data_IF_249099601112
#
_entry.id   IF_249099601112
#
_cell.length_a   1.000
_cell.length_b   1.000
_cell.length_c   1.000
_cell.angle_alpha   90.00
_cell.angle_beta   90.00
_cell.angle_gamma   90.00
#
_symmetry.space_group_name_H-M   'P 1'
#
loop_
_entity.id
_entity.type
_entity.pdbx_description
1 polymer ?
#
# COMPACT_ATOMS: atom_id res chain seq x y z
N UNK A 1 -5.68 -1.48 24.59
CA UNK A 1 -6.38 -2.48 24.42
C UNK A 1 -7.13 -2.68 23.15
N UNK A 2 -7.96 -1.35 22.98
CA UNK A 2 -9.27 -1.49 21.99
C UNK A 2 -8.85 -1.79 20.46
N UNK A 3 -7.35 -1.22 19.99
CA UNK A 3 -7.19 -1.67 18.31
C UNK A 3 -6.40 -3.05 18.49
N UNK A 4 -5.95 -3.49 19.49
CA UNK A 4 -5.71 -4.99 19.74
C UNK A 4 -6.76 -6.10 19.66
N UNK A 5 -8.01 -5.56 20.14
CA UNK A 5 -9.35 -6.17 19.64
C UNK A 5 -9.58 -6.51 18.69
N UNK A 6 -9.52 -4.98 18.00
CA UNK A 6 -9.58 -4.82 16.74
C UNK A 6 -9.19 -5.66 15.57
N UNK A 7 -7.62 -5.43 16.07
CA UNK A 7 -6.65 -6.45 15.24
C UNK A 7 -6.87 -7.91 15.14
N UNK A 8 -7.02 -8.32 16.52
CA UNK A 8 -7.44 -9.64 16.92
C UNK A 8 -8.66 -10.34 15.98
N UNK A 9 -9.87 -9.84 15.62
CA UNK A 9 -10.93 -10.45 14.97
C UNK A 9 -10.59 -10.54 13.92
N UNK A 10 -9.48 -9.89 13.47
CA UNK A 10 -9.25 -10.23 11.78
C UNK A 10 -8.17 -11.09 11.46
N UNK A 11 -7.54 -12.17 12.90
CA UNK A 11 -6.38 -12.47 12.94
C UNK A 11 -6.95 -14.24 13.50
N UNK A 12 -6.37 -15.19 12.68
CA UNK A 12 -6.38 -16.37 13.56
C UNK A 12 -5.35 -16.89 14.63
N UNK A 13 -4.24 -15.99 14.66
CA UNK A 13 -3.48 -16.05 16.16
C UNK A 13 -3.89 -14.75 16.43
N UNK A 14 -4.24 -14.58 18.38
CA UNK A 14 -4.22 -13.60 18.89
C UNK A 14 -3.10 -12.82 19.08
N UNK A 15 -3.24 -11.54 19.33
CA UNK A 15 -1.78 -10.89 20.01
C UNK A 15 -1.42 -11.39 21.65
N UNK A 16 0.08 -11.60 21.18
CA UNK A 16 0.10 -11.65 23.27
C UNK A 16 -0.85 -10.04 24.11
N UNK A 17 -0.72 -10.75 25.07
CA UNK A 17 -1.36 -9.90 26.36
C UNK A 17 -0.49 -8.58 26.82
N UNK A 18 0.93 -9.52 26.63
CA UNK A 18 1.92 -7.66 26.28
C UNK A 18 2.36 -7.20 25.35
N UNK A 19 1.37 -7.03 23.83
CA UNK A 19 1.71 -6.57 22.50
C UNK A 19 1.70 -5.25 22.72
N UNK A 20 2.43 -4.28 22.23
CA UNK A 20 2.52 -2.99 22.27
C UNK A 20 2.48 -2.98 20.56
N UNK A 21 1.48 -1.60 19.77
CA UNK A 21 1.31 -1.18 18.93
C UNK A 21 2.46 -0.36 18.14
N UNK A 22 3.38 -1.29 18.36
CA UNK A 22 5.11 -0.49 18.48
C UNK A 22 6.19 -1.67 17.78
N UNK A 23 6.75 -1.25 16.35
CA UNK A 23 7.29 -1.63 16.03
C UNK A 23 9.20 -0.62 15.67
N UNK A 24 10.10 -1.37 16.17
CA UNK A 24 11.69 -0.98 17.12
C UNK A 24 12.78 -1.53 15.56
N UNK A 25 13.38 -0.79 15.00
CA UNK A 25 14.59 -1.52 14.81
C UNK A 25 15.91 -1.30 14.92
N UNK A 26 16.24 -2.50 15.43
CA UNK A 26 17.68 -2.53 16.58
C UNK A 26 18.61 -1.61 16.02
N UNK A 27 19.23 -0.78 16.85
CA UNK A 27 20.34 -0.02 16.85
C UNK A 27 21.80 -0.99 17.02
N UNK A 28 21.73 -2.05 16.96
CA UNK A 28 22.96 -2.76 16.92
C UNK A 28 22.99 -3.92 15.39
N UNK A 29 21.81 -4.24 14.58
CA UNK A 29 21.72 -4.93 13.72
C UNK A 29 21.22 -4.52 12.47
N UNK A 30 20.33 -3.34 13.12
CA UNK A 30 18.92 -2.62 12.02
C UNK A 30 17.92 -3.49 11.51
N UNK A 31 17.27 -4.68 12.25
CA UNK A 31 16.56 -5.34 11.80
C UNK A 31 15.53 -4.70 13.00
N UNK A 32 14.08 -5.26 12.26
CA UNK A 32 12.85 -5.34 13.10
C UNK A 32 12.65 -6.50 13.99
N UNK A 33 13.42 -7.46 13.65
CA UNK A 33 12.94 -8.31 14.87
C UNK A 33 13.27 -8.11 16.42
N UNK A 34 12.60 -7.48 17.08
CA UNK A 34 12.38 -6.79 17.94
C UNK A 34 11.03 -7.04 18.84
N UNK A 35 11.07 -6.98 19.99
CA UNK A 35 9.94 -6.65 20.77
C UNK A 35 9.90 -5.93 21.53
N UNK A 36 9.05 -4.92 22.03
CA UNK A 36 8.85 -3.92 22.94
C UNK A 36 8.42 -4.71 23.80
N UNK A 37 9.05 -4.34 25.30
CA UNK A 37 8.75 -5.06 26.73
C UNK A 37 8.42 -4.36 27.41
N UNK A 38 8.37 -2.68 27.22
CA UNK A 38 7.81 -2.18 28.62
C UNK A 38 7.65 -0.71 27.62
N UNK A 39 6.29 -0.07 27.90
CA UNK A 39 6.18 1.51 27.62
C UNK A 39 5.36 2.49 28.72
N UNK A 40 5.99 2.95 28.88
CA UNK A 40 5.60 4.46 29.60
C UNK A 40 4.57 5.11 29.83
N UNK A 41 3.56 4.91 28.76
CA UNK A 41 2.58 5.60 28.11
C UNK A 41 2.43 6.75 27.42
N UNK A 42 4.21 7.20 27.90
CA UNK A 42 4.70 8.48 26.98
C UNK A 42 5.29 8.39 25.98
N UNK A 43 6.60 8.62 26.26
CA UNK A 43 7.61 8.47 24.98
C UNK A 43 8.63 7.63 25.31
N UNK A 44 8.90 6.75 26.63
CA UNK A 44 9.81 5.84 26.72
C UNK A 44 9.62 4.17 26.17
N UNK A 45 10.40 3.73 25.93
CA UNK A 45 9.95 1.99 25.16
C UNK A 45 11.44 1.84 25.51
N UNK A 46 11.27 0.09 26.20
CA UNK A 46 12.08 -0.58 26.12
C UNK A 46 12.02 -1.92 25.20
N UNK A 47 13.34 -2.15 24.48
CA UNK A 47 12.92 -3.12 23.69
C UNK A 47 13.89 -4.23 23.29
N UNK A 48 13.83 -5.44 23.26
CA UNK A 48 15.07 -6.86 22.98
C UNK A 48 14.62 -6.79 21.42
N UNK A 49 15.71 -7.28 21.29
CA UNK A 49 15.91 -7.77 19.69
C UNK A 49 16.46 -9.40 19.69
N UNK A 50 15.98 -10.05 18.72
CA UNK A 50 16.68 -11.74 18.67
C UNK A 50 18.27 -11.45 18.79
N UNK A 51 19.07 -10.62 18.10
CA UNK A 51 20.22 -10.14 18.25
C UNK A 51 20.91 -10.64 20.21
N UNK A 52 19.90 -10.19 20.51
CA UNK A 52 20.70 -10.15 22.27
C UNK A 52 20.73 -8.80 22.65
N UNK A 53 20.57 -7.60 21.75
CA UNK A 53 20.31 -6.29 22.09
C UNK A 53 19.15 -6.04 22.97
N UNK A 54 19.40 -5.47 24.15
CA UNK A 54 18.46 -4.40 24.61
C UNK A 54 18.65 -3.16 24.83
N UNK A 55 17.73 -2.48 24.83
CA UNK A 55 17.35 -0.78 25.00
C UNK A 55 16.17 0.36 25.79
N UNK A 56 16.53 0.78 26.44
CA UNK A 56 15.80 1.95 26.54
C UNK A 56 15.51 3.12 25.97
N UNK A 57 14.94 3.93 25.12
CA UNK A 57 14.79 4.76 24.15
C UNK A 57 13.65 5.88 24.54
N UNK A 58 13.51 7.22 24.22
CA UNK A 58 12.70 7.88 24.20
C UNK A 58 12.87 8.21 22.84
N UNK A 59 11.56 8.31 21.93
CA UNK A 59 11.47 7.54 20.40
C UNK A 59 11.27 8.80 20.00
N UNK A 60 11.40 9.86 20.36
CA UNK A 60 11.37 11.25 19.67
C UNK A 60 12.55 11.49 19.54
N UNK A 61 13.61 11.08 20.30
CA UNK A 61 14.62 11.41 20.07
C UNK A 61 15.49 10.28 19.19
N UNK A 62 15.06 9.39 18.44
CA UNK A 62 15.18 8.21 17.55
C UNK A 62 13.80 7.54 16.52
N UNK A 63 14.27 7.95 15.68
CA UNK A 63 13.81 7.81 14.22
C UNK A 63 13.42 5.88 13.61
N UNK A 64 13.62 5.49 14.88
CA UNK A 64 13.99 4.05 14.92
C UNK A 64 12.42 3.21 15.42
N UNK A 65 11.52 4.19 15.65
CA UNK A 65 10.11 3.32 15.75
C UNK A 65 8.93 3.60 15.02
N UNK A 66 8.38 2.49 14.88
CA UNK A 66 7.23 2.63 13.69
C UNK A 66 6.06 1.99 14.25
N UNK A 67 4.83 2.74 13.96
CA UNK A 67 3.33 1.71 13.74
C UNK A 67 3.15 0.66 13.02
N UNK A 68 2.51 -0.65 13.75
CA UNK A 68 2.83 -1.51 12.53
C UNK A 68 1.50 -1.20 11.09
N UNK A 69 1.98 -1.40 10.35
CA UNK A 69 1.12 -1.25 8.91
C UNK A 69 -0.28 -0.73 8.72
N UNK A 70 -1.06 -1.94 9.71
CA UNK A 70 -2.71 -1.40 9.42
C UNK A 70 -3.34 -0.74 10.59
N UNK A 71 -2.33 -0.19 11.42
CA UNK A 71 -2.48 0.83 12.32
C UNK A 71 -2.20 2.25 11.57
N UNK A 72 -0.60 2.29 11.33
CA UNK A 72 -0.35 3.48 10.83
C UNK A 72 -1.13 4.21 9.57
N UNK A 73 -1.47 3.14 8.70
CA UNK A 73 -2.74 3.43 7.66
C UNK A 73 -3.48 4.11 7.53
N UNK A 74 -4.67 3.62 8.73
CA UNK A 74 -5.64 4.78 8.87
C UNK A 74 -5.16 5.88 9.99
N UNK A 75 -3.82 5.93 10.92
CA UNK A 75 -3.72 6.92 10.98
C UNK A 75 -2.94 8.10 9.90
N UNK A 76 -2.33 7.46 8.89
CA UNK A 76 -1.80 8.74 7.88
C UNK A 76 -3.07 9.19 6.99
N UNK A 77 -4.74 8.90 6.99
CA UNK A 77 -5.82 9.26 6.70
C UNK A 77 -5.94 10.82 7.58
N UNK A 78 -5.41 10.45 8.54
CA UNK A 78 -6.01 11.07 9.54
C UNK A 78 -5.01 12.98 9.53
N UNK A 79 -3.56 12.17 9.74
CA UNK A 79 -2.70 13.53 9.60
C UNK A 79 -2.18 13.55 8.20
N UNK A 80 -2.53 13.15 6.98
CA UNK A 80 -2.53 13.93 5.54
C UNK A 80 -4.02 14.26 5.44
N UNK A 81 -4.97 14.37 5.92
CA UNK A 81 -6.29 14.67 5.44
C UNK A 81 -6.72 14.45 4.51
N UNK A 82 -6.67 12.87 3.71
CA UNK A 82 -6.72 11.93 2.94
C UNK A 82 -7.98 11.77 2.78
N UNK A 83 -8.76 12.63 1.70
CA UNK A 83 -10.60 12.26 1.34
C UNK A 83 -10.69 10.90 0.37
N UNK A 84 -9.68 10.39 -0.48
CA UNK A 84 -9.47 9.48 -1.28
C UNK A 84 -8.43 8.16 -1.37
N UNK A 85 -8.77 7.55 -1.49
CA UNK A 85 -7.63 6.31 -1.02
C UNK A 85 -8.01 5.71 -2.09
N UNK A 86 -7.07 5.16 -3.22
CA UNK A 86 -7.29 3.54 -4.19
C UNK A 86 -6.25 2.88 -3.69
N UNK A 87 -6.25 1.80 -3.79
CA UNK A 87 -5.98 0.77 -2.82
C UNK A 87 -5.80 -0.49 -3.93
N UNK A 88 -5.39 -1.47 -3.98
CA UNK A 88 -4.71 -2.69 -4.12
C UNK A 88 -5.81 -3.75 -3.91
N UNK A 89 -6.18 -4.80 -4.96
CA UNK A 89 -7.69 -5.69 -4.42
C UNK A 89 -6.82 -6.65 -3.33
N UNK A 90 -6.09 -6.83 -3.31
CA UNK A 90 -5.00 -7.28 -2.30
C UNK A 90 -5.45 -6.81 -0.79
N UNK A 91 -5.66 -5.84 -0.63
CA UNK A 91 -6.08 -4.98 0.86
C UNK A 91 -7.37 -4.78 0.82
N UNK A 92 -8.40 -5.16 0.11
CA UNK A 92 -10.01 -5.14 -0.04
C UNK A 92 -10.66 -6.99 0.02
N UNK A 93 -10.09 -7.66 0.00
CA UNK A 93 -10.69 -8.89 0.83
C UNK A 93 -11.16 -8.78 2.25
N UNK A 94 -12.43 -9.54 2.00
CA UNK A 94 -12.96 -9.39 3.68
C UNK A 94 -12.32 -9.73 4.67
N UNK A 95 -12.24 -8.71 5.80
CA UNK A 95 -11.01 -8.96 7.11
C UNK A 95 -9.77 -8.25 6.56
N UNK A 96 -9.47 -7.98 5.26
CA UNK A 96 -8.45 -7.97 4.89
C UNK A 96 -7.91 -6.68 5.89
N UNK A 97 -6.69 -6.01 4.51
CA UNK A 97 -5.92 -4.38 5.93
C UNK A 97 -6.57 -3.82 5.39
N UNK A 98 -7.78 -3.50 4.52
CA UNK A 98 -8.22 -2.34 4.19
C UNK A 98 -9.89 -2.36 5.60
N UNK A 99 -10.37 -3.25 5.66
CA UNK A 99 -11.43 -3.53 6.78
C UNK A 99 -11.01 -3.31 8.45
N UNK A 100 -9.70 -3.57 8.55
CA UNK A 100 -9.35 -3.43 10.13
C UNK A 100 -8.75 -1.61 9.72
N UNK A 101 -8.23 -1.36 8.92
CA UNK A 101 -7.82 -0.06 8.67
C UNK A 101 -8.98 0.82 9.23
N UNK A 102 -10.12 0.54 8.40
CA UNK A 102 -11.26 1.46 8.46
C UNK A 102 -12.27 1.19 10.10
N UNK A 103 -12.15 0.24 10.74
CA UNK A 103 -12.57 -0.54 11.77
C UNK A 103 -11.79 1.05 13.09
N UNK A 104 -9.96 0.61 12.65
CA UNK A 104 -9.64 1.18 13.88
C UNK A 104 -9.69 3.05 13.38
N UNK A 105 -10.16 3.53 12.45
CA UNK A 105 -10.41 4.93 11.53
C UNK A 105 -11.67 5.49 12.79
N UNK A 106 -12.64 4.90 12.58
CA UNK A 106 -13.75 4.79 12.90
C UNK A 106 -13.66 4.60 14.36
N UNK A 107 -12.81 3.93 15.24
CA UNK A 107 -12.45 3.97 16.63
C UNK A 107 -12.31 4.72 17.49
N UNK A 108 -10.91 5.49 16.69
CA UNK A 108 -9.82 6.51 17.14
C UNK A 108 -10.50 8.47 16.76
N UNK A 109 -11.10 8.07 15.51
CA UNK A 109 -12.01 9.05 15.46
C UNK A 109 -13.05 9.16 15.01
N UNK A 110 -14.25 9.03 15.94
CA UNK A 110 -15.87 8.78 16.02
C UNK A 110 -16.67 9.99 15.00
N UNK A 111 -15.86 11.00 14.96
CA UNK A 111 -16.61 12.36 14.47
C UNK A 111 -15.68 12.91 12.91
N UNK A 112 -15.36 11.39 12.72
CA UNK A 112 -15.01 11.48 10.93
C UNK A 112 -15.05 10.59 10.03
N UNK A 113 -15.13 10.61 9.13
CA UNK A 113 -15.22 9.48 8.07
C UNK A 113 -13.90 9.50 7.38
N UNK A 114 -13.81 7.78 7.01
CA UNK A 114 -12.66 7.26 6.88
C UNK A 114 -12.36 7.98 4.87
N UNK A 115 -11.64 7.63 4.07
CA UNK A 115 -11.74 8.30 3.00
C UNK A 115 -12.20 7.65 2.21
N UNK A 116 -12.98 8.06 1.06
CA UNK A 116 -13.59 7.38 -0.34
C UNK A 116 -12.65 6.23 -0.69
N UNK A 117 -12.71 5.27 -0.81
CA UNK A 117 -11.91 3.76 -1.22
C UNK A 117 -12.14 3.29 -2.65
N UNK A 118 -11.54 3.52 -3.55
CA UNK A 118 -11.67 2.87 -5.06
C UNK A 118 -10.56 1.64 -5.19
N UNK A 119 -10.65 0.73 -5.45
CA UNK A 119 -10.39 -0.48 -5.32
C UNK A 119 -9.74 -1.08 -6.98
N UNK A 120 -8.42 -1.01 -7.04
CA UNK A 120 -7.83 -1.15 -8.33
C UNK A 120 -7.10 -2.46 -8.33
N UNK A 121 -7.21 -3.24 -9.38
CA UNK A 121 -7.16 -4.56 -9.78
C UNK A 121 -4.93 -4.75 -10.70
N UNK A 122 -4.79 -5.63 -10.65
CA UNK A 122 -3.50 -5.82 -11.24
C UNK A 122 -3.02 -5.34 -12.38
N UNK A 123 -1.41 -4.77 -12.68
CA UNK A 123 -1.03 -4.65 -13.89
C UNK A 123 -0.32 -5.52 -14.31
N UNK A 124 -0.16 -6.15 -14.89
CA UNK A 124 0.34 -7.42 -15.52
C UNK A 124 1.22 -6.94 -16.74
N UNK A 125 2.38 -7.73 -16.86
CA UNK A 125 3.15 -7.55 -18.16
C UNK A 125 2.58 -9.09 -19.09
N UNK A 126 2.64 -8.76 -20.45
CA UNK A 126 2.19 -9.31 -21.16
C UNK A 126 3.31 -10.46 -21.68
N UNK A 127 2.66 -11.88 -21.83
CA UNK A 127 4.20 -12.82 -21.97
C UNK A 127 4.86 -13.03 -20.40
N UNK A 128 4.87 -12.51 -19.33
CA UNK A 128 5.71 -12.97 -17.85
C UNK A 128 4.27 -13.12 -17.30
N UNK A 129 4.33 -14.37 -17.11
CA UNK A 129 3.45 -14.72 -15.94
C UNK A 129 2.86 -14.40 -14.95
N UNK A 130 1.75 -14.18 -14.39
CA UNK A 130 1.57 -13.86 -12.61
C UNK A 130 1.93 -12.33 -12.51
N UNK A 131 1.54 -11.96 -10.83
CA UNK A 131 1.58 -10.48 -10.65
C UNK A 131 3.12 -10.58 -10.75
N UNK A 132 3.41 -9.26 -10.81
CA UNK A 132 4.75 -8.35 -11.09
C UNK A 132 4.86 -7.91 -9.32
N UNK A 133 6.53 -8.78 -8.85
CA UNK A 133 6.95 -9.15 -7.95
C UNK A 133 8.16 -8.92 -7.81
N UNK A 134 8.60 -7.48 -6.62
CA UNK A 134 10.21 -7.11 -6.65
C UNK A 134 11.21 -8.06 -6.15
N UNK A 135 10.72 -9.36 -5.20
CA UNK A 135 11.12 -10.48 -5.18
C UNK A 135 11.78 -11.54 -6.57
N UNK A 136 10.77 -11.76 -7.15
CA UNK A 136 10.69 -12.34 -8.42
C UNK A 136 11.78 -12.00 -9.53
N UNK A 137 12.14 -10.48 -9.27
CA UNK A 137 12.85 -9.78 -9.87
C UNK A 137 12.22 -9.41 -11.94
N UNK A 138 10.58 -9.32 -11.63
CA UNK A 138 10.09 -9.87 -12.83
C UNK A 138 9.08 -8.19 -12.62
N UNK A 139 9.43 -6.94 -12.36
CA UNK A 139 8.63 -5.99 -11.49
C UNK A 139 9.29 -5.29 -13.37
N UNK A 140 8.50 -4.50 -14.07
CA UNK A 140 9.21 -3.47 -14.45
C UNK A 140 8.32 -1.76 -14.14
N UNK A 141 9.35 -1.27 -14.03
CA UNK A 141 9.15 0.01 -12.91
C UNK A 141 8.83 1.16 -14.24
N UNK A 142 8.27 2.29 -13.47
CA UNK A 142 7.48 3.69 -14.77
C UNK A 142 8.68 4.15 -15.63
N UNK A 143 10.16 3.93 -15.27
CA UNK A 143 11.33 4.60 -15.84
C UNK A 143 11.54 3.51 -17.23
N UNK A 144 11.21 2.14 -17.05
CA UNK A 144 11.52 1.12 -17.93
C UNK A 144 10.12 1.20 -19.24
N UNK A 145 8.92 1.22 -18.44
CA UNK A 145 7.84 1.53 -19.00
C UNK A 145 8.39 2.79 -20.30
N UNK A 146 8.42 4.09 -19.77
CA UNK A 146 9.17 5.66 -20.56
C UNK A 146 9.89 5.02 -21.23
N UNK A 147 10.80 4.20 -21.69
CA UNK A 147 11.42 3.65 -22.74
C UNK A 147 10.76 3.33 -24.09
N UNK A 148 9.74 2.63 -23.76
CA UNK A 148 8.66 2.33 -24.72
C UNK A 148 7.48 2.85 -25.10
N UNK A 149 6.96 3.59 -24.07
CA UNK A 149 5.44 4.43 -24.10
C UNK A 149 5.75 5.84 -24.27
N UNK A 150 5.54 6.83 -25.03
CA UNK A 150 5.37 8.12 -24.68
C UNK A 150 4.73 8.22 -23.62
N UNK A 151 4.71 9.34 -22.60
CA UNK A 151 4.11 9.56 -21.23
C UNK A 151 2.53 9.53 -21.38
N UNK A 152 2.20 10.26 -22.72
CA UNK A 152 0.39 10.46 -22.68
C UNK A 152 -0.14 9.34 -22.96
N UNK A 153 0.79 7.88 -24.09
CA UNK A 153 0.13 6.76 -24.66
C UNK A 153 0.10 5.90 -23.35
N UNK A 154 0.82 6.32 -22.05
CA UNK A 154 1.84 5.75 -21.18
C UNK A 154 -0.14 5.77 -20.14
N UNK A 155 -0.23 6.86 -20.30
CA UNK A 155 -1.10 7.54 -18.83
C UNK A 155 -2.80 7.43 -19.64
N UNK A 156 -2.92 6.86 -20.96
CA UNK A 156 -4.11 6.81 -21.85
C UNK A 156 -4.33 4.95 -21.51
N UNK A 157 -3.23 4.41 -21.19
CA UNK A 157 -3.26 2.82 -20.97
C UNK A 157 -4.07 2.97 -19.60
N UNK A 158 -4.22 3.64 -18.70
CA UNK A 158 -4.35 3.62 -17.32
C UNK A 158 -5.61 4.22 -17.23
N UNK A 159 -5.80 5.36 -18.22
CA UNK A 159 -7.40 5.91 -17.88
C UNK A 159 -8.35 5.11 -18.72
N UNK A 160 -7.84 4.54 -19.97
CA UNK A 160 -9.13 3.84 -20.69
C UNK A 160 -9.32 2.29 -19.65
N UNK A 161 -8.84 1.61 -18.97
CA UNK A 161 -9.39 0.43 -18.34
C UNK A 161 -9.93 1.01 -17.56
N UNK A 162 -10.92 0.69 -16.92
CA UNK A 162 -11.63 0.12 -15.70
C UNK A 162 -10.58 -0.41 -14.46
N UNK A 163 -10.63 0.57 -13.11
CA UNK A 163 -9.39 0.18 -12.22
C UNK A 163 -9.87 -0.97 -11.68
N UNK A 164 -11.07 -1.66 -11.47
CA UNK A 164 -11.64 -3.24 -11.25
C UNK A 164 -11.11 -4.01 -11.98
N UNK A 165 -10.76 -3.80 -13.17
CA UNK A 165 -9.90 -4.51 -14.38
C UNK A 165 -8.42 -5.23 -14.62
N UNK A 166 -8.26 -6.05 -14.20
CA UNK A 166 -6.61 -6.73 -14.12
C UNK A 166 -6.63 -6.20 -16.16
N UNK A 167 -5.22 -5.87 -16.28
CA UNK A 167 -4.72 -5.68 -17.17
C UNK A 167 -3.55 -5.54 -17.93
N UNK A 168 -2.95 -6.05 -18.97
CA UNK A 168 -1.92 -6.24 -19.42
C UNK A 168 -0.88 -4.80 -20.04
N UNK A 169 0.53 -4.75 -19.69
CA UNK A 169 0.87 -3.81 -20.47
C UNK A 169 2.01 -4.96 -21.35
N UNK A 170 2.04 -4.38 -22.77
CA UNK A 170 2.93 -4.95 -23.65
C UNK A 170 4.49 -4.32 -23.59
N UNK A 171 5.24 -5.17 -23.79
CA UNK A 171 6.38 -4.96 -24.62
C UNK A 171 6.63 -5.59 -26.05
N UNK A 172 6.00 -6.03 -26.96
CA UNK A 172 6.36 -6.57 -27.75
C UNK A 172 5.68 -6.09 -29.15
N UNK A 173 5.33 -6.46 -30.21
CA UNK A 173 4.71 -6.06 -31.35
C UNK A 173 3.20 -5.39 -30.93
N UNK A 174 2.66 -5.80 -29.79
CA UNK A 174 1.04 -4.92 -29.60
C UNK A 174 1.36 -3.66 -29.36
N UNK A 175 2.55 -3.38 -28.60
CA UNK A 175 3.04 -1.88 -29.00
C UNK A 175 2.14 -1.14 -29.76
N UNK A 176 2.51 -1.40 -30.85
CA UNK A 176 1.89 -0.41 -32.46
C UNK A 176 -0.05 -0.24 -32.28
N UNK A 177 -0.19 -1.53 -31.74
CA UNK A 177 -2.06 -1.23 -31.34
C UNK A 177 -2.39 -0.56 -30.49
N UNK A 178 -1.63 -0.03 -29.69
CA UNK A 178 -1.78 0.77 -28.14
C UNK A 178 -1.81 2.34 -28.64
N UNK A 179 -0.72 2.22 -29.72
CA UNK A 179 -0.23 3.72 -30.55
C UNK A 179 -2.08 3.96 -31.34
N UNK A 180 -2.22 2.98 -32.04
CA UNK A 180 -3.11 3.35 -33.56
C UNK A 180 -4.82 3.57 -32.45
N UNK A 181 -5.20 2.74 -30.87
CA UNK A 181 -5.99 2.64 -30.48
C UNK A 181 -6.10 4.44 -29.83
N UNK A 182 -4.78 4.86 -29.71
CA UNK A 182 -4.41 6.56 -28.54
C UNK A 182 -4.91 7.16 -29.90
N UNK A 183 -4.28 6.97 -30.81
CA UNK A 183 -4.15 8.42 -32.39
C UNK A 183 -5.75 7.94 -32.41
N UNK A 184 -6.41 6.99 -32.58
CA UNK A 184 -7.83 7.07 -32.72
C UNK A 184 -8.72 8.30 -31.87
N UNK A 185 -8.18 8.09 -30.75
CA UNK A 185 -8.69 8.45 -29.40
C UNK A 185 -8.38 10.22 -29.58
N UNK A 186 -7.24 10.28 -30.26
CA UNK A 186 -6.76 11.16 -30.27
C UNK A 186 -7.24 12.16 -31.14
N UNK A 187 -8.00 11.80 -32.62
CA UNK A 187 -8.57 12.48 -33.70
C UNK A 187 -10.34 12.51 -33.32
N UNK A 188 -10.64 11.39 -32.39
CA UNK A 188 -12.11 11.59 -31.99
C UNK A 188 -12.63 12.88 -31.49
N UNK A 189 -11.04 12.96 -30.13
CA UNK A 189 -11.21 13.98 -29.35
C UNK A 189 -10.85 15.81 -30.27
N UNK A 190 -10.07 15.72 -30.90
CA UNK A 190 -9.63 16.73 -31.63
C UNK A 190 -10.44 17.39 -32.80
N UNK A 191 -10.68 16.30 -33.43
CA UNK A 191 -11.07 16.31 -34.93
C UNK A 191 -12.84 16.07 -35.17
N UNK A 192 -13.46 15.33 -34.15
CA UNK A 192 -14.61 15.10 -33.31
C UNK A 192 -14.91 14.15 -34.57
N UNK A 193 -13.95 12.91 -34.82
CA UNK A 193 -14.43 11.73 -35.44
C UNK A 193 -15.42 10.84 -34.75
N UNK A 194 -16.23 10.12 -35.44
CA UNK A 194 -17.15 9.65 -34.67
C UNK A 194 -16.15 7.88 -34.25
N UNK A 195 -16.48 7.12 -33.28
CA UNK A 195 -15.77 6.39 -32.54
C UNK A 195 -16.61 5.06 -33.46
N UNK A 196 -16.52 4.69 -34.91
CA UNK A 196 -16.69 2.86 -35.02
C UNK A 196 -16.54 2.11 -34.43
#
# INVERSE_FOLDING_TARGET
DEIRVILDKYREEKLEDDWFPLSVYCEKCNTDETKVVNYDEEYQITYKCKCGFENSIDFRKKGIVKLPWRIEWCMRWEHEGVNFEPGGKEHSTPGGSRDTAKEIFERLYPEKKPPIYMMYDYIIVKGIGGKMSSSLGNVINLKDALEIYEPNVLRWIFTSTRPNTEFAISFDMDVLKIYEDFDKCERFYFDKEEIK
#
